data_IF_600896795841
#
_entry.id   IF_600896795841
#
_cell.length_a   1.000
_cell.length_b   1.000
_cell.length_c   1.000
_cell.angle_alpha   90.00
_cell.angle_beta   90.00
_cell.angle_gamma   90.00
#
_symmetry.space_group_name_H-M   'P 1'
#
loop_
_entity.id
_entity.type
_entity.pdbx_description
1 polymer ?
#
# COMPACT_ATOMS: atom_id res chain seq x y z
N UNK A 1 41.41 8.08 1.46
CA UNK A 1 40.11 8.34 2.12
C UNK A 1 39.26 8.64 1.00
N UNK A 2 39.52 8.51 -0.35
CA UNK A 2 38.44 8.48 -1.52
C UNK A 2 37.65 7.82 -2.35
N UNK A 3 37.90 6.58 -1.58
CA UNK A 3 37.13 5.23 -2.18
C UNK A 3 35.99 5.20 -1.97
N UNK A 4 35.66 5.89 -0.16
CA UNK A 4 34.03 5.64 0.30
C UNK A 4 32.98 6.99 -0.46
N UNK A 5 33.48 7.89 -0.53
CA UNK A 5 32.69 8.84 -1.51
C UNK A 5 32.07 8.22 -3.07
N UNK A 6 32.75 7.50 -4.00
CA UNK A 6 31.92 7.11 -5.13
C UNK A 6 31.17 5.75 -4.56
N UNK A 7 31.32 5.07 -3.69
CA UNK A 7 30.29 4.44 -3.30
C UNK A 7 29.37 4.83 -2.75
N UNK A 8 29.06 5.83 -1.84
CA UNK A 8 27.66 6.52 -1.80
C UNK A 8 27.15 7.12 -2.69
N UNK A 9 27.92 7.57 -3.84
CA UNK A 9 27.07 8.35 -4.94
C UNK A 9 26.32 7.19 -5.84
N UNK A 10 27.27 5.93 -5.86
CA UNK A 10 26.61 4.67 -6.77
C UNK A 10 25.55 4.36 -6.16
N UNK A 11 25.15 4.00 -4.66
CA UNK A 11 24.14 3.99 -3.76
C UNK A 11 23.01 4.68 -3.68
N UNK A 12 23.51 5.87 -3.62
CA UNK A 12 22.36 7.20 -3.76
C UNK A 12 21.85 7.02 -5.11
N UNK A 13 22.59 7.06 -6.12
CA UNK A 13 21.66 6.67 -7.59
C UNK A 13 21.01 5.41 -7.62
N UNK A 14 21.31 4.41 -7.09
CA UNK A 14 20.35 3.13 -6.97
C UNK A 14 19.14 3.50 -6.40
N UNK A 15 19.01 3.96 -5.14
CA UNK A 15 18.46 4.32 -4.28
C UNK A 15 17.16 5.31 -4.84
N UNK A 16 17.70 6.07 -5.80
CA UNK A 16 16.51 7.09 -6.56
C UNK A 16 16.06 6.29 -7.74
N UNK A 17 16.63 5.91 -8.32
CA UNK A 17 16.30 4.47 -9.64
C UNK A 17 15.06 3.67 -8.78
N UNK A 18 15.68 2.84 -7.60
CA UNK A 18 14.70 2.39 -7.34
C UNK A 18 13.87 3.12 -6.29
N UNK A 19 13.43 3.84 -5.65
CA UNK A 19 12.42 4.57 -5.55
C UNK A 19 11.38 5.30 -6.85
N UNK A 20 12.12 5.42 -8.02
CA UNK A 20 11.44 5.80 -9.12
C UNK A 20 10.94 4.51 -9.62
N UNK A 21 11.28 3.40 -10.18
CA UNK A 21 10.63 2.17 -10.29
C UNK A 21 9.14 1.82 -9.32
N UNK A 22 9.60 1.78 -8.10
CA UNK A 22 8.45 1.69 -6.78
C UNK A 22 7.23 2.64 -7.11
N UNK A 23 7.04 3.72 -7.90
CA UNK A 23 6.26 4.74 -8.11
C UNK A 23 5.55 3.89 -9.14
N UNK A 24 5.60 3.69 -10.28
CA UNK A 24 5.31 2.97 -11.32
C UNK A 24 4.66 1.40 -11.57
N UNK A 25 4.54 0.40 -10.10
CA UNK A 25 3.80 -0.26 -10.56
C UNK A 25 1.90 -0.25 -10.22
N UNK A 26 1.75 -0.05 -11.47
CA UNK A 26 0.27 0.27 -11.71
C UNK A 26 -0.51 -1.15 -11.77
N UNK A 27 -0.88 -1.32 -10.56
CA UNK A 27 -1.48 -2.59 -10.19
C UNK A 27 -3.07 -1.94 -10.38
N UNK A 28 -3.39 -2.09 -11.21
CA UNK A 28 -5.04 -1.83 -11.62
C UNK A 28 -5.44 -2.77 -10.87
N UNK A 29 -5.58 -3.54 -9.35
CA UNK A 29 -6.22 -4.77 -9.15
C UNK A 29 -7.65 -4.24 -9.31
N UNK A 30 -8.24 -5.00 -10.20
CA UNK A 30 -9.57 -5.38 -9.99
C UNK A 30 -10.15 -5.99 -9.09
N UNK A 31 -11.09 -5.28 -7.92
CA UNK A 31 -11.89 -5.69 -6.85
C UNK A 31 -12.21 -7.25 -7.28
N UNK A 32 -11.68 -8.39 -6.43
CA UNK A 32 -12.33 -9.91 -6.90
C UNK A 32 -13.68 -9.80 -5.66
N UNK A 33 -14.94 -9.84 -6.29
CA UNK A 33 -15.83 -9.77 -6.04
C UNK A 33 -16.07 -10.89 -4.41
N UNK A 34 -15.92 -10.43 -3.25
CA UNK A 34 -16.02 -11.58 -2.29
C UNK A 34 -15.12 -10.83 -0.82
N UNK A 35 -14.04 -10.68 -1.34
CA UNK A 35 -13.76 -9.56 0.35
C UNK A 35 -13.89 -8.25 0.64
N UNK A 36 -13.90 -8.33 1.80
CA UNK A 36 -14.16 -7.71 2.97
C UNK A 36 -12.87 -6.62 3.13
N UNK A 37 -12.46 -5.59 2.03
CA UNK A 37 -11.56 -4.82 1.89
C UNK A 37 -11.05 -4.43 3.36
N UNK A 38 -12.00 -4.02 4.17
CA UNK A 38 -11.71 -3.14 5.56
C UNK A 38 -11.46 -4.50 6.33
N UNK A 39 -11.57 -5.90 6.42
CA UNK A 39 -11.37 -6.66 6.93
C UNK A 39 -9.53 -6.77 6.37
N UNK A 40 -9.70 -7.66 5.53
CA UNK A 40 -8.38 -7.69 4.92
C UNK A 40 -7.39 -6.67 5.25
N UNK A 41 -7.78 -5.04 5.00
CA UNK A 41 -6.92 -4.14 5.76
C UNK A 41 -6.39 -4.20 6.71
N UNK A 42 -7.33 -4.52 7.89
CA UNK A 42 -7.10 -4.74 9.63
C UNK A 42 -5.83 -5.80 9.56
N UNK A 43 -6.16 -7.22 8.79
CA UNK A 43 -5.30 -8.01 8.96
C UNK A 43 -4.18 -7.59 8.62
N UNK A 44 -3.72 -7.60 7.50
CA UNK A 44 -2.95 -6.68 7.30
C UNK A 44 -1.68 -5.86 7.91
N UNK A 45 -2.44 -5.12 8.79
CA UNK A 45 -2.21 -3.97 9.48
C UNK A 45 -1.78 -5.00 10.50
N UNK A 46 -2.46 -5.33 11.22
CA UNK A 46 -1.84 -6.65 11.69
C UNK A 46 -0.45 -7.43 12.09
N UNK A 47 -0.61 -8.08 10.78
CA UNK A 47 0.42 -8.62 10.16
C UNK A 47 1.92 -7.71 10.19
N UNK A 48 1.58 -7.06 9.63
CA UNK A 48 2.78 -5.47 9.88
C UNK A 48 3.04 -5.25 10.98
N UNK A 49 2.02 -5.00 11.83
CA UNK A 49 2.57 -4.97 13.09
C UNK A 49 3.23 -6.29 14.08
N UNK A 50 3.44 -6.88 13.45
CA UNK A 50 3.69 -8.26 14.00
C UNK A 50 4.99 -8.45 13.31
N UNK A 51 5.37 -7.93 12.44
CA UNK A 51 6.65 -8.10 11.13
C UNK A 51 7.20 -7.07 12.68
N UNK A 52 7.05 -5.91 12.56
CA UNK A 52 7.98 -4.97 13.06
C UNK A 52 7.93 -5.10 14.38
N UNK A 53 7.75 -5.91 15.58
CA UNK A 53 7.74 -6.68 16.74
C UNK A 53 8.74 -7.35 16.43
N UNK A 54 8.57 -8.00 15.50
CA UNK A 54 10.10 -9.84 15.27
C UNK A 54 11.11 -8.83 14.59
N UNK A 55 10.87 -8.07 13.72
CA UNK A 55 12.33 -6.81 13.73
C UNK A 55 12.79 -6.31 14.80
N UNK A 56 12.14 -5.62 15.93
CA UNK A 56 12.84 -5.29 17.73
C UNK A 56 13.20 -6.51 18.06
N UNK A 57 12.69 -7.74 17.97
CA UNK A 57 13.07 -8.91 18.78
C UNK A 57 14.12 -9.40 18.07
N UNK A 58 14.39 -9.81 16.92
CA UNK A 58 15.48 -10.38 15.91
C UNK A 58 16.59 -9.09 16.23
N UNK A 59 16.60 -7.66 16.61
CA UNK A 59 17.28 -6.66 16.42
C UNK A 59 18.01 -7.00 18.25
N UNK A 60 16.82 -7.55 19.08
CA UNK A 60 17.78 -7.53 20.52
C UNK A 60 18.26 -8.71 20.78
N UNK A 61 18.35 -9.90 19.65
CA UNK A 61 18.52 -11.11 20.04
C UNK A 61 19.94 -11.46 19.57
N UNK A 62 20.81 -10.95 21.05
CA UNK A 62 22.34 -10.90 20.82
C UNK A 62 23.23 -12.91 21.05
N UNK A 63 22.01 -13.56 21.19
CA UNK A 63 22.43 -15.12 20.77
C UNK A 63 22.66 -15.26 19.69
N UNK A 64 22.14 -14.50 18.47
CA UNK A 64 22.47 -14.76 17.16
C UNK A 64 23.77 -14.01 16.68
N UNK A 65 24.54 -14.78 15.84
CA UNK A 65 25.83 -14.05 15.52
C UNK A 65 24.73 -12.59 14.47
N UNK A 66 25.66 -11.94 14.11
CA UNK A 66 25.63 -10.53 13.37
C UNK A 66 24.71 -10.44 11.81
N UNK A 67 25.76 -11.58 11.29
CA UNK A 67 24.68 -12.12 9.87
C UNK A 67 23.64 -12.56 10.00
N UNK A 68 23.58 -13.61 10.75
CA UNK A 68 22.42 -14.01 10.63
C UNK A 68 21.24 -13.31 10.60
N UNK A 69 21.07 -12.15 12.09
CA UNK A 69 20.33 -11.14 12.33
C UNK A 69 20.12 -10.56 11.54
N UNK A 70 20.97 -9.79 10.60
CA UNK A 70 21.09 -8.89 9.44
C UNK A 70 20.20 -9.54 8.58
N UNK A 71 20.51 -10.80 7.95
CA UNK A 71 19.59 -11.59 7.05
C UNK A 71 17.99 -11.32 7.19
N UNK A 72 17.74 -11.93 8.86
CA UNK A 72 16.78 -11.92 8.96
C UNK A 72 15.59 -11.16 9.35
N UNK A 73 16.77 -9.78 9.56
CA UNK A 73 16.23 -8.21 9.32
C UNK A 73 15.76 -7.99 7.96
N UNK A 74 16.35 -8.46 7.20
CA UNK A 74 16.11 -7.74 5.53
C UNK A 74 15.30 -8.61 5.28
N UNK A 75 14.59 -9.68 5.17
CA UNK A 75 13.93 -10.76 4.92
C UNK A 75 12.73 -10.09 5.74
N UNK A 76 12.42 -9.94 6.90
CA UNK A 76 11.50 -9.14 8.02
C UNK A 76 11.06 -7.89 6.97
N UNK A 77 11.95 -6.79 6.71
CA UNK A 77 11.97 -5.80 5.88
C UNK A 77 11.10 -5.46 4.48
N UNK A 78 12.04 -7.05 4.00
CA UNK A 78 11.06 -7.50 2.37
C UNK A 78 9.36 -7.65 2.82
N UNK A 79 9.08 -8.74 4.24
CA UNK A 79 7.88 -8.71 3.85
C UNK A 79 7.16 -7.48 4.62
N UNK A 80 8.11 -6.51 5.31
CA UNK A 80 6.95 -5.46 5.64
C UNK A 80 6.70 -4.54 4.75
N UNK A 81 7.60 -4.68 3.74
CA UNK A 81 7.65 -3.95 2.03
C UNK A 81 6.19 -4.40 1.11
N UNK A 82 6.34 -5.40 1.27
CA UNK A 82 5.21 -5.96 0.53
C UNK A 82 3.44 -6.19 0.94
N UNK A 83 3.38 -6.15 1.87
CA UNK A 83 2.67 -5.88 2.89
C UNK A 83 1.95 -4.16 3.03
N UNK A 84 3.18 -3.38 3.02
CA UNK A 84 2.72 -2.24 2.58
C UNK A 84 2.12 -1.30 1.62
N UNK A 85 2.63 -2.31 0.24
CA UNK A 85 1.80 -2.24 -1.35
C UNK A 85 0.77 -3.30 -1.37
N UNK A 86 0.26 -4.13 -0.54
CA UNK A 86 -0.82 -4.47 -0.48
C UNK A 86 -2.30 -3.89 0.29
N UNK A 87 -1.43 -2.85 1.19
CA UNK A 87 -1.97 -2.31 2.30
C UNK A 87 -2.20 -0.92 1.18
N UNK A 88 -1.75 -0.26 0.14
CA UNK A 88 -1.85 0.63 -0.83
C UNK A 88 -2.61 0.51 -1.74
N UNK A 89 -2.37 -0.94 -2.01
CA UNK A 89 -3.31 -0.87 -3.48
C UNK A 89 -5.03 -1.58 -2.87
N UNK A 90 -5.41 -1.84 -1.86
CA UNK A 90 -6.66 -1.94 -1.47
C UNK A 90 -6.81 -0.42 -0.60
N UNK A 91 -6.63 0.14 -0.48
CA UNK A 91 -6.42 1.84 -0.17
C UNK A 91 -7.18 2.58 -1.90
N UNK A 92 -6.25 2.14 -2.95
CA UNK A 92 -6.89 2.68 -4.21
C UNK A 92 -7.60 2.06 -4.75
N UNK A 93 -8.40 0.98 -3.96
CA UNK A 93 -9.39 0.17 -4.71
C UNK A 93 -10.94 0.42 -3.92
N UNK A 94 -10.15 1.11 -2.38
CA UNK A 94 -11.40 2.14 -1.54
C UNK A 94 -11.70 3.28 -2.53
N UNK A 95 -10.61 3.86 -2.75
CA UNK A 95 -11.00 5.70 -2.98
C UNK A 95 -11.64 5.10 -4.49
N UNK A 96 -11.56 4.68 -5.37
CA UNK A 96 -11.73 4.40 -6.43
C UNK A 96 -13.41 3.81 -6.25
N UNK A 97 -13.51 2.70 -5.23
CA UNK A 97 -14.95 2.48 -5.27
C UNK A 97 -16.19 3.88 -4.58
N UNK A 98 -15.45 4.23 -3.75
CA UNK A 98 -16.24 5.59 -3.18
C UNK A 98 -16.48 6.73 -4.07
N UNK A 99 -15.46 6.87 -5.34
CA UNK A 99 -15.86 7.72 -6.42
C UNK A 99 -16.76 6.68 -7.25
N UNK A 100 -16.82 6.13 -7.89
CA UNK A 100 -17.86 5.34 -8.64
C UNK A 100 -18.84 5.48 -8.04
N UNK A 101 -19.19 4.84 -6.49
CA UNK A 101 -20.49 5.23 -5.74
C UNK A 101 -21.43 6.35 -5.90
N UNK A 102 -20.46 7.88 -5.50
CA UNK A 102 -20.68 9.21 -5.59
C UNK A 102 -21.13 9.13 -7.10
N UNK A 103 -20.33 9.18 -7.97
CA UNK A 103 -20.73 8.96 -9.48
C UNK A 103 -22.04 8.74 -9.66
N UNK A 104 -22.38 7.98 -9.29
CA UNK A 104 -24.06 6.96 -9.45
C UNK A 104 -25.07 7.79 -8.91
N UNK A 105 -24.56 8.37 -7.36
CA UNK A 105 -25.57 8.77 -6.68
C UNK A 105 -25.94 10.23 -7.44
N UNK A 106 -25.12 10.80 -8.03
CA UNK A 106 -25.01 12.19 -8.67
C UNK A 106 -25.64 12.21 -10.25
N UNK A 107 -25.63 10.47 -10.63
CA UNK A 107 -26.29 10.75 -12.00
C UNK A 107 -28.16 10.52 -11.36
N UNK A 108 -28.24 9.61 -9.91
CA UNK A 108 -29.70 9.40 -10.34
C UNK A 108 -30.41 10.27 -9.01
N UNK A 109 -29.78 11.51 -8.39
CA UNK A 109 -29.83 12.39 -8.30
C UNK A 109 -30.29 13.57 -9.57
N UNK A 110 -29.90 13.75 -10.59
CA UNK A 110 -29.82 14.47 -11.59
C UNK A 110 -31.40 14.11 -12.19
N UNK A 111 -31.50 12.80 -12.60
CA UNK A 111 -32.80 12.15 -12.93
C UNK A 111 -33.94 12.12 -12.35
N UNK A 112 -33.63 12.18 -10.86
CA UNK A 112 -35.13 12.38 -10.12
C UNK A 112 -35.20 14.00 -10.36
N UNK A 113 -34.29 14.89 -10.19
CA UNK A 113 -34.57 16.44 -10.78
C UNK A 113 -35.02 16.32 -12.04
N UNK A 114 -34.63 15.81 -12.65
CA UNK A 114 -35.45 16.17 -14.21
C UNK A 114 -37.21 15.58 -14.27
N UNK A 115 -37.16 14.19 -13.47
CA UNK A 115 -38.74 14.08 -13.39
C UNK A 115 -39.24 14.86 -12.43
N UNK A 116 -39.10 15.29 -11.71
CA UNK A 116 -40.11 16.46 -10.75
C UNK A 116 -40.20 17.51 -11.43
N UNK A 117 -39.62 18.05 -12.49
CA UNK A 117 -39.47 19.49 -13.07
C UNK A 117 -40.57 19.26 -14.38
N UNK A 118 -40.77 18.06 -14.66
CA UNK A 118 -41.66 17.80 -16.14
C UNK A 118 -42.90 17.91 -15.35
N UNK A 119 -43.15 16.80 -13.95
CA UNK A 119 -44.60 16.88 -13.25
C UNK A 119 -45.30 17.89 -12.46
N UNK A 120 -44.05 19.00 -12.70
CA UNK A 120 -44.66 20.31 -11.70
C UNK A 120 -45.05 21.10 -13.01
N UNK A 121 -45.36 20.61 -14.12
CA UNK A 121 -45.71 21.71 -15.61
C UNK A 121 -46.85 21.28 -16.22
N UNK A 122 -48.16 20.63 -15.21
CA UNK A 122 -49.15 19.92 -15.79
C UNK A 122 -50.29 20.82 -14.85
#
# INVERSE_FOLDING_TARGET
>A
MIKLEKQLSLFSLFFIIFLGLLMFDNNMLYASPGINLDVRMRQLTEEQNNLIQQLNNNFNDLSLNNTIRLSRMQNIAADIERISNQINAINQQLILRDQFQRERETRNNTSNQQNNNNNGRH
#
